data_IF_799786917136
#
_entry.id   IF_799786917136
#
_cell.length_a   1.000
_cell.length_b   1.000
_cell.length_c   1.000
_cell.angle_alpha   90.00
_cell.angle_beta   90.00
_cell.angle_gamma   90.00
#
_symmetry.space_group_name_H-M   'P 1'
#
loop_
_entity.id
_entity.type
_entity.pdbx_description
1 polymer ?
#
# COMPACT_ATOMS: atom_id res chain seq x y z
N UNK A 1 10.58 58.84 -48.02
CA UNK A 1 10.57 59.66 -46.68
C UNK A 1 10.66 58.80 -45.56
N UNK A 2 11.79 58.43 -44.60
CA UNK A 2 11.73 58.40 -43.39
C UNK A 2 10.34 58.19 -42.31
N UNK A 3 10.11 57.32 -41.56
CA UNK A 3 9.51 57.73 -40.47
C UNK A 3 9.92 56.20 -39.52
N UNK A 4 10.93 56.67 -38.60
CA UNK A 4 11.19 55.62 -37.29
C UNK A 4 9.61 55.85 -36.41
N UNK A 5 9.46 54.80 -35.47
CA UNK A 5 9.17 54.88 -34.25
C UNK A 5 9.17 53.37 -33.41
N UNK A 6 9.88 53.01 -33.01
CA UNK A 6 9.71 53.16 -31.00
C UNK A 6 9.22 51.70 -30.51
N UNK A 7 10.21 50.88 -30.15
CA UNK A 7 10.05 49.82 -29.33
C UNK A 7 9.29 49.63 -27.76
N UNK A 8 8.49 49.99 -27.37
CA UNK A 8 8.26 49.73 -25.58
C UNK A 8 9.18 48.53 -24.43
N UNK A 9 9.73 49.39 -23.91
CA UNK A 9 10.37 48.02 -22.85
C UNK A 9 9.65 47.87 -22.12
N UNK A 10 9.22 46.21 -21.49
CA UNK A 10 9.05 46.03 -20.01
C UNK A 10 10.00 45.85 -19.08
N UNK A 11 9.52 46.85 -17.93
CA UNK A 11 10.51 46.44 -16.83
C UNK A 11 9.65 45.78 -15.83
N UNK A 12 10.46 44.08 -15.75
CA UNK A 12 10.09 43.62 -15.27
C UNK A 12 10.76 44.16 -13.37
N UNK A 13 9.99 43.90 -12.45
CA UNK A 13 10.36 44.27 -11.00
C UNK A 13 10.32 43.08 -10.31
N UNK A 14 11.75 43.07 -9.88
CA UNK A 14 11.95 41.51 -8.93
C UNK A 14 11.05 41.91 -7.48
N UNK A 15 10.31 41.37 -6.86
CA UNK A 15 9.85 40.96 -5.88
C UNK A 15 10.83 40.13 -4.86
N UNK A 16 11.63 41.17 -3.66
CA UNK A 16 12.51 40.46 -2.91
C UNK A 16 11.67 39.31 -1.82
N UNK A 17 10.86 38.87 -1.72
CA UNK A 17 10.30 38.00 -0.57
C UNK A 17 11.33 37.63 0.63
N UNK A 18 11.19 38.50 1.53
CA UNK A 18 12.02 38.43 2.76
C UNK A 18 11.68 36.95 3.48
N UNK A 19 12.68 36.19 3.78
CA UNK A 19 12.41 34.95 4.82
C UNK A 19 12.25 35.32 5.87
N UNK A 20 10.87 34.78 6.34
CA UNK A 20 10.15 34.69 7.78
C UNK A 20 11.42 34.04 8.13
N UNK A 21 11.79 34.59 9.87
CA UNK A 21 12.32 33.33 10.44
C UNK A 21 11.28 32.41 11.03
N UNK A 22 11.58 30.88 10.67
CA UNK A 22 10.84 29.84 11.28
C UNK A 22 11.42 29.99 13.01
N UNK A 23 10.63 29.83 13.90
CA UNK A 23 10.42 29.45 15.55
C UNK A 23 10.71 27.79 15.80
N UNK A 24 12.08 27.53 15.14
CA UNK A 24 12.74 26.10 15.24
C UNK A 24 12.85 26.03 16.38
N UNK A 25 12.04 25.13 17.63
CA UNK A 25 12.18 24.60 18.72
C UNK A 25 14.00 24.40 19.07
N UNK A 26 14.58 24.37 19.96
CA UNK A 26 16.04 24.09 19.63
C UNK A 26 16.00 22.63 20.11
N UNK A 27 17.05 21.96 19.02
CA UNK A 27 17.33 20.29 19.01
C UNK A 27 18.30 20.09 20.46
N UNK A 28 17.81 19.12 20.85
CA UNK A 28 19.00 18.30 22.14
C UNK A 28 20.10 17.81 21.56
N UNK A 29 21.45 18.71 21.69
CA UNK A 29 22.11 18.20 21.24
C UNK A 29 22.83 17.23 22.87
N UNK A 30 23.28 16.45 22.35
CA UNK A 30 24.49 15.47 23.40
C UNK A 30 25.50 15.35 23.10
N UNK A 31 26.60 16.32 23.65
CA UNK A 31 28.24 16.25 23.87
C UNK A 31 28.38 14.93 24.24
N UNK A 32 28.98 13.93 24.00
CA UNK A 32 30.19 12.77 23.31
C UNK A 32 31.61 13.34 24.38
N UNK A 33 32.30 12.36 25.04
CA UNK A 33 33.28 12.63 25.78
C UNK A 33 34.38 13.00 24.97
N UNK A 34 34.59 13.39 24.18
CA UNK A 34 35.69 13.35 22.96
C UNK A 34 35.12 15.12 22.40
N UNK A 35 34.37 15.51 23.05
CA UNK A 35 33.79 17.13 22.57
C UNK A 35 33.34 16.95 21.17
N UNK A 36 32.69 16.37 20.65
CA UNK A 36 31.80 16.02 19.54
C UNK A 36 30.22 15.72 19.71
N UNK A 37 29.53 16.59 18.84
CA UNK A 37 27.87 17.12 19.50
C UNK A 37 27.04 15.75 18.34
N UNK A 38 26.10 14.93 19.08
CA UNK A 38 25.26 14.22 18.15
C UNK A 38 23.72 15.27 18.39
N UNK A 39 23.52 15.54 16.99
CA UNK A 39 22.21 16.24 16.83
C UNK A 39 20.96 15.25 16.64
N UNK A 40 20.55 14.89 18.27
CA UNK A 40 19.29 14.09 17.71
C UNK A 40 17.95 14.92 17.04
N UNK A 41 18.04 14.88 15.72
CA UNK A 41 17.07 15.39 15.10
C UNK A 41 15.28 14.53 15.38
N UNK A 42 14.69 14.33 15.36
CA UNK A 42 12.94 13.97 16.04
C UNK A 42 13.28 13.51 14.18
N UNK A 43 12.54 11.61 14.68
CA UNK A 43 13.05 10.42 13.82
C UNK A 43 12.47 11.59 11.97
N UNK A 44 13.77 11.28 11.34
CA UNK A 44 13.40 11.77 9.91
C UNK A 44 12.62 10.71 9.21
N UNK A 45 11.46 10.70 8.82
CA UNK A 45 10.66 9.62 8.13
C UNK A 45 11.34 9.18 7.09
N UNK A 46 12.26 8.08 6.88
CA UNK A 46 12.90 7.48 6.13
C UNK A 46 11.82 7.30 4.59
N UNK A 47 12.01 8.01 3.66
CA UNK A 47 11.68 7.88 2.67
C UNK A 47 11.30 6.03 2.30
N UNK A 48 9.64 5.96 2.06
CA UNK A 48 9.94 4.74 1.92
C UNK A 48 11.10 3.69 0.61
N UNK A 49 11.41 2.61 0.85
CA UNK A 49 11.98 1.84 0.27
C UNK A 49 11.04 0.97 -1.31
N UNK A 50 11.19 1.17 -2.44
CA UNK A 50 10.97 0.13 -3.04
C UNK A 50 11.04 -1.61 -3.43
N UNK A 51 10.30 -2.05 -3.65
CA UNK A 51 10.80 -3.51 -4.37
C UNK A 51 10.14 -3.38 -6.12
N UNK A 52 11.21 -4.27 -6.36
CA UNK A 52 10.44 -4.27 -8.12
C UNK A 52 9.99 -5.29 -8.16
N UNK A 53 8.79 -6.08 -8.85
CA UNK A 53 8.29 -7.36 -9.18
C UNK A 53 8.43 -8.20 -10.19
N UNK A 54 7.86 -9.16 -10.46
CA UNK A 54 8.10 -9.95 -11.88
C UNK A 54 7.51 -9.45 -12.98
N UNK A 55 6.36 -8.59 -12.28
CA UNK A 55 5.49 -7.86 -13.58
C UNK A 55 5.95 -6.38 -14.14
N UNK A 56 7.34 -6.05 -13.32
CA UNK A 56 7.61 -4.65 -13.88
C UNK A 56 6.87 -3.24 -12.38
N UNK A 57 5.72 -4.04 -11.90
CA UNK A 57 5.42 -3.13 -10.90
C UNK A 57 6.25 -2.94 -9.79
N UNK A 58 6.24 -2.21 -8.89
CA UNK A 58 7.10 -1.86 -7.63
C UNK A 58 5.44 -2.10 -5.97
N UNK A 59 6.28 -2.17 -5.12
CA UNK A 59 5.80 -3.06 -3.93
C UNK A 59 6.32 -1.54 -2.89
N UNK A 60 5.54 -1.39 -2.29
CA UNK A 60 6.30 -0.61 -1.05
C UNK A 60 6.69 -0.79 0.01
N UNK A 61 8.07 -0.46 0.64
CA UNK A 61 8.04 -0.81 1.66
C UNK A 61 8.28 0.38 3.17
N UNK A 62 7.66 0.02 4.15
CA UNK A 62 7.74 1.45 5.07
C UNK A 62 7.84 0.56 6.11
N UNK A 63 8.00 1.42 7.59
CA UNK A 63 8.08 1.35 8.90
C UNK A 63 7.21 0.38 9.40
N UNK A 64 6.83 -0.72 9.95
CA UNK A 64 5.44 -0.93 10.24
C UNK A 64 4.85 -0.19 11.69
N UNK A 65 3.50 -0.40 11.83
CA UNK A 65 2.70 0.39 12.69
C UNK A 65 2.38 -0.15 13.82
N UNK A 66 3.06 -0.01 14.75
CA UNK A 66 2.33 -0.31 16.13
C UNK A 66 0.99 0.41 16.56
N UNK A 67 -0.35 -0.49 16.28
CA UNK A 67 -1.70 -0.30 17.05
C UNK A 67 -1.31 -0.44 18.30
N UNK A 68 -0.96 0.72 19.31
CA UNK A 68 -1.21 0.67 20.44
C UNK A 68 -2.81 0.30 20.68
N UNK A 69 -2.76 -0.86 20.87
CA UNK A 69 -4.20 -1.92 21.37
C UNK A 69 -4.11 -1.81 23.25
N UNK A 70 -5.01 -1.62 23.78
CA UNK A 70 -4.91 -2.01 24.86
C UNK A 70 -4.49 -3.15 25.46
N UNK A 71 -4.01 -3.46 26.44
CA UNK A 71 -3.10 -4.52 26.83
C UNK A 71 -4.49 -5.43 27.67
N UNK A 72 -5.37 -5.23 27.65
CA UNK A 72 -6.69 -5.87 28.78
C UNK A 72 -7.71 -6.54 27.67
N UNK A 73 -7.28 -7.09 26.50
CA UNK A 73 -7.77 -7.87 25.46
C UNK A 73 -6.86 -9.39 25.72
N UNK A 74 -7.92 -10.69 25.66
CA UNK A 74 -7.07 -11.75 25.57
C UNK A 74 -6.76 -11.60 23.93
N UNK A 75 -5.58 -11.94 24.11
CA UNK A 75 -4.86 -12.15 23.08
C UNK A 75 -4.68 -13.58 22.25
N UNK A 76 -5.83 -13.26 21.15
CA UNK A 76 -5.67 -14.50 20.12
C UNK A 76 -5.44 -13.83 18.81
N UNK A 77 -4.51 -15.30 18.63
CA UNK A 77 -3.90 -15.44 17.69
C UNK A 77 -4.50 -16.09 16.41
N UNK A 78 -4.33 -15.96 15.26
CA UNK A 78 -5.13 -16.63 14.09
C UNK A 78 -6.50 -16.01 13.60
N UNK A 79 -6.77 -15.16 13.57
CA UNK A 79 -8.29 -14.25 13.28
C UNK A 79 -8.28 -13.81 12.39
N UNK A 80 -9.59 -13.31 12.42
CA UNK A 80 -9.74 -11.91 11.45
C UNK A 80 -9.69 -10.91 12.72
N UNK A 81 -9.44 -10.00 12.72
CA UNK A 81 -9.00 -8.87 13.81
C UNK A 81 -9.92 -7.69 13.42
N UNK A 82 -10.02 -7.46 12.05
CA UNK A 82 -11.61 -6.08 11.53
C UNK A 82 -11.65 -6.64 10.04
N UNK A 83 -13.03 -6.55 9.77
CA UNK A 83 -13.34 -6.37 8.32
C UNK A 83 -13.33 -4.85 7.31
N UNK A 84 -13.12 -5.30 6.46
CA UNK A 84 -13.11 -4.07 5.29
C UNK A 84 -14.21 -2.84 5.49
N UNK A 85 -13.94 -1.60 5.21
CA UNK A 85 -15.36 -0.82 5.10
C UNK A 85 -16.85 -1.19 4.16
N UNK A 86 -17.71 -1.25 4.68
CA UNK A 86 -19.00 -1.93 4.29
C UNK A 86 -19.21 -1.02 2.77
N UNK A 87 -18.75 -0.21 2.50
CA UNK A 87 -18.17 0.51 1.06
C UNK A 87 -17.15 -0.40 0.13
N UNK A 88 -16.52 -1.28 0.42
CA UNK A 88 -15.80 -1.91 -0.01
C UNK A 88 -15.64 -3.37 -0.08
N UNK A 89 -17.20 -3.69 -0.46
CA UNK A 89 -17.56 -5.16 -0.72
C UNK A 89 -17.06 -5.57 -2.38
N UNK A 90 -16.36 -6.96 -2.29
CA UNK A 90 -16.17 -7.27 -3.30
C UNK A 90 -16.20 -8.86 -3.73
N UNK A 91 -16.91 -9.09 -4.43
CA UNK A 91 -17.24 -10.83 -4.83
C UNK A 91 -16.04 -11.30 -4.40
N UNK A 92 -16.24 -12.58 -3.88
CA UNK A 92 -15.11 -13.83 -3.93
C UNK A 92 -15.03 -13.91 -5.51
N UNK A 93 -15.71 -14.68 -6.04
CA UNK A 93 -15.23 -15.08 -7.32
C UNK A 93 -15.52 -14.00 -8.37
N UNK A 94 -14.67 -14.54 -9.36
CA UNK A 94 -14.62 -13.35 -10.58
C UNK A 94 -16.52 -12.98 -11.37
N UNK A 95 -16.54 -12.04 -11.46
CA UNK A 95 -17.97 -11.37 -11.77
C UNK A 95 -18.22 -10.12 -13.36
N UNK A 96 -19.29 -10.08 -13.16
CA UNK A 96 -19.18 -8.81 -14.19
C UNK A 96 -18.80 -8.78 -15.19
N UNK A 97 -18.43 -7.88 -16.56
CA UNK A 97 -17.64 -7.90 -17.30
C UNK A 97 -17.02 -6.22 -17.48
N UNK A 98 -15.75 -5.74 -17.79
CA UNK A 98 -15.12 -4.81 -17.39
C UNK A 98 -14.61 -4.85 -18.97
N UNK A 99 -14.70 -3.94 -19.95
CA UNK A 99 -14.38 -4.01 -21.60
C UNK A 99 -14.37 -5.45 -21.84
N UNK A 100 -15.46 -5.96 -22.09
CA UNK A 100 -15.53 -7.38 -22.50
C UNK A 100 -14.88 -8.36 -22.18
N UNK A 101 -14.17 -8.35 -21.03
CA UNK A 101 -13.43 -9.21 -19.62
C UNK A 101 -14.31 -9.38 -18.35
N UNK A 102 -14.10 -10.53 -17.75
CA UNK A 102 -14.28 -10.92 -16.60
C UNK A 102 -13.87 -10.13 -15.28
N UNK A 103 -14.91 -9.56 -14.55
CA UNK A 103 -13.82 -9.29 -13.66
C UNK A 103 -13.26 -9.75 -12.12
N UNK A 104 -11.56 -9.12 -12.11
CA UNK A 104 -11.42 -10.66 -10.68
C UNK A 104 -11.95 -9.68 -9.88
N UNK A 105 -12.97 -11.00 -9.12
CA UNK A 105 -13.17 -11.16 -7.48
C UNK A 105 -11.80 -11.28 -6.80
N UNK A 106 -12.15 -11.42 -5.06
CA UNK A 106 -11.02 -11.32 -3.71
C UNK A 106 -10.36 -12.00 -4.29
N UNK A 107 -10.69 -13.25 -4.89
CA UNK A 107 -9.73 -14.82 -5.25
C UNK A 107 -8.68 -14.44 -6.03
N UNK A 108 -9.32 -14.07 -7.25
CA UNK A 108 -8.02 -13.97 -7.90
C UNK A 108 -7.09 -12.66 -8.06
N UNK A 109 -7.72 -11.70 -7.04
CA UNK A 109 -6.59 -10.31 -6.58
C UNK A 109 -5.90 -11.23 -5.70
N UNK A 110 -6.32 -11.77 -4.24
CA UNK A 110 -4.97 -12.56 -3.59
C UNK A 110 -4.68 -13.22 -4.43
N UNK A 111 -4.35 -14.15 -5.34
CA UNK A 111 -3.44 -15.30 -5.92
C UNK A 111 -2.38 -14.05 -6.84
N UNK A 112 -2.98 -13.26 -7.63
CA UNK A 112 -2.27 -12.47 -8.21
C UNK A 112 -1.23 -11.42 -6.88
N UNK A 113 -1.67 -11.06 -6.13
CA UNK A 113 -0.79 -10.32 -5.11
C UNK A 113 0.24 -11.47 -4.17
N UNK A 114 -0.28 -12.77 -3.62
CA UNK A 114 0.53 -13.84 -3.02
C UNK A 114 1.86 -14.31 -4.53
N UNK A 115 1.67 -14.61 -5.51
CA UNK A 115 2.50 -15.10 -6.76
C UNK A 115 3.18 -13.77 -7.04
N UNK A 116 2.77 -12.52 -6.86
CA UNK A 116 3.86 -11.50 -7.40
C UNK A 116 5.03 -11.20 -6.18
N UNK A 117 4.45 -11.29 -4.71
CA UNK A 117 4.98 -11.32 -3.64
C UNK A 117 6.16 -12.40 -3.13
N UNK A 118 5.57 -14.13 -3.45
CA UNK A 118 6.61 -15.19 -3.52
C UNK A 118 7.50 -15.55 -4.27
N UNK A 119 7.76 -14.82 -5.91
CA UNK A 119 8.15 -14.28 -6.41
C UNK A 119 8.87 -13.56 -7.13
N UNK A 120 9.12 -12.47 -6.34
CA UNK A 120 9.95 -10.99 -6.95
C UNK A 120 11.21 -11.42 -7.67
N UNK A 121 11.18 -10.30 -8.25
CA UNK A 121 12.73 -10.43 -9.21
C UNK A 121 13.71 -9.35 -8.73
N UNK A 122 14.66 -10.48 -8.61
CA UNK A 122 15.93 -9.37 -8.42
C UNK A 122 16.60 -8.46 -9.57
N UNK A 123 17.36 -7.76 -9.14
CA UNK A 123 18.48 -7.23 -10.02
C UNK A 123 19.26 -8.14 -11.09
N UNK A 124 19.44 -9.00 -10.69
CA UNK A 124 19.94 -10.11 -11.24
C UNK A 124 19.09 -11.39 -12.12
N UNK A 125 17.84 -11.04 -12.01
CA UNK A 125 17.22 -11.87 -12.94
C UNK A 125 16.38 -13.23 -12.69
N UNK A 126 16.84 -13.05 -11.15
CA UNK A 126 16.18 -14.05 -10.39
C UNK A 126 14.88 -14.12 -9.72
N UNK A 127 13.77 -15.08 -9.56
CA UNK A 127 12.81 -14.90 -8.94
C UNK A 127 13.22 -15.44 -7.02
N UNK A 128 13.21 -14.67 -6.65
CA UNK A 128 12.85 -15.00 -4.84
C UNK A 128 11.76 -14.23 -4.31
N UNK A 129 11.32 -15.24 -3.16
CA UNK A 129 10.24 -14.52 -2.56
C UNK A 129 10.75 -12.98 -1.98
N UNK A 130 9.51 -11.65 -1.67
CA UNK A 130 9.58 -10.94 -0.45
C UNK A 130 9.85 -11.32 0.46
N UNK A 131 10.60 -10.50 1.31
CA UNK A 131 11.30 -10.62 2.41
C UNK A 131 10.78 -9.56 3.32
N UNK A 132 9.85 -9.58 4.27
CA UNK A 132 9.18 -8.54 5.00
C UNK A 132 10.56 -8.57 6.43
N UNK A 133 10.86 -7.92 6.65
CA UNK A 133 11.83 -7.84 8.14
C UNK A 133 11.06 -7.02 9.28
N UNK A 134 11.71 -7.46 9.86
CA UNK A 134 10.97 -7.23 11.40
C UNK A 134 11.21 -5.85 11.64
N UNK A 135 9.88 -5.04 12.39
CA UNK A 135 9.62 -3.98 12.26
C UNK A 135 9.34 -2.59 10.75
N UNK A 136 9.15 -3.95 9.66
CA UNK A 136 8.53 -3.41 8.41
C UNK A 136 7.20 -3.73 8.21
N UNK A 137 6.15 -2.75 7.17
CA UNK A 137 5.23 -3.21 6.49
C UNK A 137 5.62 -3.58 4.71
N UNK A 138 5.37 -4.16 4.08
CA UNK A 138 5.11 -4.31 2.50
C UNK A 138 3.43 -3.88 2.36
N UNK A 139 3.38 -3.31 1.54
CA UNK A 139 1.82 -2.67 0.70
C UNK A 139 2.09 -2.96 -1.22
N UNK A 140 1.15 -3.08 -1.27
CA UNK A 140 0.74 -3.39 -2.73
C UNK A 140 -0.34 -3.43 -3.60
N UNK A 141 -0.89 -2.87 -4.20
CA UNK A 141 -2.37 -2.68 -4.71
C UNK A 141 -2.54 -3.09 -5.78
N UNK A 142 -2.95 -3.90 -6.20
CA UNK A 142 -4.02 -5.00 -7.33
C UNK A 142 -4.92 -3.90 -7.95
N UNK A 143 -4.56 -3.28 -8.76
CA UNK A 143 -6.20 -2.80 -9.67
C UNK A 143 -6.34 -3.75 -11.09
N UNK A 144 -5.72 -4.57 -11.63
CA UNK A 144 -5.32 -4.95 -13.10
C UNK A 144 -4.79 -5.90 -12.45
N UNK A 145 -4.53 -7.53 -13.79
CA UNK A 145 -4.10 -8.82 -13.99
C UNK A 145 -2.68 -8.16 -14.38
N UNK A 146 -2.63 -7.14 -14.98
CA UNK A 146 -1.28 -6.77 -15.37
C UNK A 146 -1.24 -5.36 -15.61
N UNK A 147 -0.71 -4.82 -13.87
CA UNK A 147 -0.70 -3.40 -13.63
C UNK A 147 0.54 -2.82 -13.87
N UNK A 148 1.11 -3.44 -15.08
CA UNK A 148 2.65 -2.91 -15.83
C UNK A 148 2.31 -1.29 -16.11
N UNK A 149 3.21 0.05 -15.63
CA UNK A 149 3.33 1.21 -16.22
C UNK A 149 3.21 1.41 -17.87
N UNK A 150 2.45 2.03 -18.02
CA UNK A 150 2.16 2.50 -19.60
C UNK A 150 1.17 1.00 -20.46
N UNK A 151 0.61 0.38 -20.12
CA UNK A 151 0.02 -0.13 -20.51
C UNK A 151 -1.46 0.07 -20.39
N UNK A 152 -1.74 0.20 -21.77
CA UNK A 152 -3.01 0.54 -22.16
C UNK A 152 -4.23 -0.29 -20.95
N UNK A 153 -5.09 0.34 -21.12
CA UNK A 153 -6.00 -0.69 -20.04
C UNK A 153 -7.22 -1.51 -20.97
N UNK A 154 -7.31 -1.54 -22.48
CA UNK A 154 -7.39 -2.83 -22.90
C UNK A 154 -6.52 -3.72 -23.19
N UNK A 155 -5.51 -3.24 -22.83
CA UNK A 155 -4.36 -4.60 -22.56
C UNK A 155 -3.88 -5.27 -21.53
N UNK A 156 -4.61 -4.40 -20.47
CA UNK A 156 -4.30 -4.87 -18.80
C UNK A 156 -4.90 -6.16 -18.77
N UNK A 157 -5.62 -7.05 -19.38
CA UNK A 157 -6.81 -8.11 -18.77
C UNK A 157 -7.94 -7.93 -18.15
N UNK A 158 -7.67 -8.31 -17.19
CA UNK A 158 -9.26 -8.66 -16.00
C UNK A 158 -8.54 -7.36 -14.99
N UNK A 159 -10.27 -6.72 -14.83
CA UNK A 159 -9.98 -5.29 -13.85
C UNK A 159 -10.88 -6.12 -12.59
N UNK A 160 -10.49 -5.76 -11.35
CA UNK A 160 -10.54 -6.03 -9.70
C UNK A 160 -11.81 -5.05 -9.84
N UNK A 161 -12.93 -5.89 -9.53
CA UNK A 161 -14.01 -5.35 -9.46
C UNK A 161 -14.84 -5.08 -8.28
N UNK A 162 -15.88 -4.57 -7.72
CA UNK A 162 -16.91 -4.50 -6.42
C UNK A 162 -17.54 -5.05 -6.80
N UNK A 163 -18.74 -4.86 -5.86
CA UNK A 163 -19.58 -5.42 -5.83
C UNK A 163 -20.74 -4.70 -6.58
N UNK A 164 -21.81 -4.87 -7.51
CA UNK A 164 -22.49 -3.85 -8.54
C UNK A 164 -21.78 -3.56 -9.41
N UNK A 165 -20.93 -4.22 -9.85
CA UNK A 165 -20.13 -4.73 -11.06
C UNK A 165 -19.27 -2.78 -11.32
N UNK A 166 -18.52 -2.78 -10.28
CA UNK A 166 -18.12 -1.07 -10.09
C UNK A 166 -16.46 -1.18 -10.09
N UNK A 167 -15.79 -0.99 -11.35
CA UNK A 167 -13.94 -0.61 -11.01
C UNK A 167 -13.55 -0.57 -9.74
N UNK A 168 -12.88 -1.14 -9.19
CA UNK A 168 -12.36 -0.69 -8.01
C UNK A 168 -10.65 -1.70 -8.38
N UNK A 169 -10.61 -1.65 -6.86
CA UNK A 169 -8.81 -1.81 -6.75
C UNK A 169 -8.91 -2.94 -5.03
N UNK A 170 -7.93 -3.85 -4.74
CA UNK A 170 -7.57 -3.77 -3.15
C UNK A 170 -6.34 -3.57 -2.96
N UNK A 171 -5.69 -2.80 -1.74
CA UNK A 171 -4.42 -2.64 -1.44
C UNK A 171 -4.33 -3.91 -0.14
N UNK A 172 -2.93 -4.35 -0.91
CA UNK A 172 -2.92 -5.25 0.28
C UNK A 172 -1.76 -5.06 1.04
N UNK A 173 -1.51 -5.32 2.65
CA UNK A 173 -0.86 -5.15 3.07
C UNK A 173 -0.38 -6.33 3.58
N UNK A 174 1.13 -6.26 4.38
CA UNK A 174 1.67 -7.18 5.11
C UNK A 174 2.72 -6.42 6.16
N UNK A 175 2.49 -6.79 7.37
CA UNK A 175 3.12 -6.07 8.15
C UNK A 175 3.95 -7.37 9.81
N UNK A 176 5.26 -7.25 9.51
CA UNK A 176 5.81 -7.35 10.57
C UNK A 176 5.94 -7.05 11.97
N UNK A 177 5.73 -6.93 12.49
CA UNK A 177 5.35 -5.74 14.10
C UNK A 177 6.28 -6.71 14.69
N UNK A 178 7.00 -7.71 14.86
CA UNK A 178 7.94 -8.69 15.64
C UNK A 178 9.04 -7.74 15.95
N UNK A 179 9.51 -8.04 16.71
CA UNK A 179 11.00 -7.34 17.24
C UNK A 179 12.26 -7.62 16.63
N UNK A 180 12.24 -9.26 16.50
CA UNK A 180 12.90 -10.08 15.79
C UNK A 180 12.07 -10.72 14.62
N UNK A 181 13.52 -11.28 13.66
CA UNK A 181 12.72 -12.29 12.67
C UNK A 181 12.01 -11.77 11.86
N UNK A 182 12.85 -12.21 10.55
CA UNK A 182 11.95 -11.52 9.11
C UNK A 182 11.00 -12.91 8.60
N UNK A 183 10.01 -12.39 8.20
CA UNK A 183 9.07 -12.81 7.29
C UNK A 183 9.25 -12.84 5.91
N UNK A 184 9.55 -14.15 5.63
CA UNK A 184 9.65 -14.52 3.66
C UNK A 184 8.21 -15.01 3.47
N UNK A 185 7.54 -14.55 2.60
CA UNK A 185 6.38 -14.48 1.96
C UNK A 185 6.17 -15.35 0.90
N UNK A 186 5.21 -17.10 1.19
CA UNK A 186 5.16 -17.70 0.63
C UNK A 186 3.82 -17.95 0.16
N UNK A 187 3.48 -17.99 -1.33
CA UNK A 187 2.31 -18.22 -1.82
C UNK A 187 1.70 -19.05 -1.54
N UNK A 188 1.27 -19.95 -0.95
CA UNK A 188 0.41 -21.01 -0.29
C UNK A 188 -0.39 -20.86 1.11
N UNK A 189 0.35 -20.06 1.99
CA UNK A 189 0.20 -19.00 3.49
C UNK A 189 -0.04 -17.96 3.14
N UNK A 190 -0.09 -17.30 2.44
CA UNK A 190 -0.60 -15.84 1.89
C UNK A 190 -1.78 -15.85 1.13
N UNK A 191 -2.00 -16.78 0.83
CA UNK A 191 -3.55 -16.99 -0.29
C UNK A 191 -3.87 -17.94 0.88
N UNK A 192 -3.99 -18.45 1.72
CA UNK A 192 -4.47 -19.22 3.29
C UNK A 192 -5.06 -17.89 3.94
N UNK A 193 -3.96 -17.00 4.52
CA UNK A 193 -4.24 -16.29 5.62
C UNK A 193 -5.53 -15.11 4.81
N UNK A 194 -5.20 -14.93 3.68
CA UNK A 194 -5.79 -13.67 2.95
C UNK A 194 -7.43 -14.56 2.86
N UNK A 195 -7.76 -15.60 2.45
CA UNK A 195 -8.72 -16.27 2.14
C UNK A 195 -9.69 -16.26 3.47
N UNK A 196 -9.08 -16.14 4.71
CA UNK A 196 -10.18 -16.63 5.82
C UNK A 196 -11.02 -15.36 5.72
N UNK A 197 -10.65 -14.44 5.08
CA UNK A 197 -11.38 -13.22 5.13
C UNK A 197 -12.49 -12.93 4.16
N UNK A 198 -12.31 -14.27 3.52
CA UNK A 198 -13.61 -15.03 2.47
C UNK A 198 -14.16 -16.21 2.51
N UNK A 199 -13.98 -16.98 3.67
CA UNK A 199 -14.58 -18.44 3.88
C UNK A 199 -15.49 -17.99 4.30
N UNK A 200 -17.08 -18.77 3.84
CA UNK A 200 -18.47 -18.31 4.27
C UNK A 200 -18.92 -18.57 5.73
N UNK A 201 -17.81 -18.99 6.47
CA UNK A 201 -17.95 -19.33 7.88
C UNK A 201 -17.46 -18.08 9.03
N UNK A 202 -16.97 -17.26 8.15
CA UNK A 202 -16.34 -16.22 9.08
C UNK A 202 -17.09 -14.60 8.84
N UNK A 203 -16.71 -13.60 9.96
CA UNK A 203 -17.66 -12.60 9.83
C UNK A 203 -17.34 -11.55 8.65
N UNK A 204 -16.71 -11.59 8.14
CA UNK A 204 -16.37 -10.39 7.06
C UNK A 204 -16.96 -11.07 5.39
N UNK A 205 -17.96 -12.39 5.23
CA UNK A 205 -18.27 -12.82 4.38
C UNK A 205 -19.86 -12.19 4.41
N UNK A 206 -20.00 -11.87 3.45
CA UNK A 206 -21.17 -11.61 3.21
C UNK A 206 -22.45 -12.71 2.18
N UNK A 207 -22.81 -13.63 3.14
CA UNK A 207 -23.87 -14.92 2.52
C UNK A 207 -24.64 -14.48 1.52
N UNK A 208 -25.33 -13.18 1.29
CA UNK A 208 -26.05 -12.75 0.49
C UNK A 208 -26.10 -12.86 -0.94
N UNK A 209 -25.10 -11.92 -0.86
CA UNK A 209 -24.10 -11.79 -2.35
C UNK A 209 -22.60 -12.70 -2.63
N UNK A 210 -22.50 -13.07 -1.76
CA UNK A 210 -21.18 -14.34 -1.58
C UNK A 210 -19.87 -13.20 -2.16
N UNK A 211 -19.74 -12.36 -1.41
CA UNK A 211 -18.53 -11.22 -1.35
C UNK A 211 -17.93 -11.04 0.12
N UNK A 212 -16.87 -10.59 0.01
CA UNK A 212 -16.03 -10.35 1.27
C UNK A 212 -15.80 -8.55 1.43
N UNK A 213 -15.65 -8.48 2.89
CA UNK A 213 -14.87 -7.32 2.63
C UNK A 213 -13.69 -6.83 2.48
N UNK A 214 -13.02 -7.64 2.61
CA UNK A 214 -11.30 -7.98 3.25
C UNK A 214 -11.52 -7.49 4.87
N UNK A 215 -10.41 -6.99 5.18
CA UNK A 215 -10.06 -6.86 6.47
C UNK A 215 -8.51 -6.94 6.73
N UNK A 216 -8.60 -7.84 8.22
CA UNK A 216 -7.14 -7.72 8.49
C UNK A 216 -7.03 -9.36 9.19
N UNK A 217 -6.42 -10.04 8.62
CA UNK A 217 -6.28 -11.48 9.37
C UNK A 217 -4.80 -11.20 10.22
N UNK A 218 -4.60 -11.73 11.59
CA UNK A 218 -3.76 -11.63 12.59
C UNK A 218 -3.05 -12.51 12.84
N UNK A 219 -2.32 -12.60 13.00
CA UNK A 219 -1.37 -13.96 13.37
C UNK A 219 -0.31 -13.50 14.63
N UNK A 220 0.33 -14.76 15.49
CA UNK A 220 1.42 -14.33 16.51
C UNK A 220 0.76 -13.30 17.19
N UNK A 221 -0.30 -12.83 17.84
CA UNK A 221 -0.82 -12.11 18.67
C UNK A 221 -0.61 -10.72 18.01
N UNK A 222 -0.89 -10.39 17.01
CA UNK A 222 -0.89 -9.22 16.04
C UNK A 222 0.46 -8.53 15.47
N UNK A 223 1.43 -9.69 15.87
CA UNK A 223 3.36 -9.63 15.27
C UNK A 223 3.24 -10.03 13.98
N UNK A 224 2.47 -10.48 12.89
CA UNK A 224 2.17 -10.67 11.97
C UNK A 224 0.57 -10.28 11.25
N UNK A 225 0.70 -9.40 10.58
CA UNK A 225 -1.11 -9.05 9.59
C UNK A 225 -0.91 -9.01 8.44
N UNK A 226 -2.53 -9.46 8.07
CA UNK A 226 -2.03 -9.41 6.80
C UNK A 226 -3.45 -8.40 6.15
N UNK A 227 -3.77 -7.59 5.25
CA UNK A 227 -4.53 -7.03 5.50
C UNK A 227 -5.13 -7.26 3.39
N UNK A 228 -6.31 -6.94 3.39
CA UNK A 228 -6.92 -6.50 1.85
C UNK A 228 -7.67 -5.50 1.69
N UNK A 229 -7.94 -4.52 1.58
CA UNK A 229 -9.00 -3.37 1.61
C UNK A 229 -9.17 -3.01 0.05
N UNK A 230 -10.43 -3.69 -0.21
CA UNK A 230 -11.12 -3.10 -1.12
C UNK A 230 -11.84 -1.87 -1.54
N UNK A 231 -11.45 -0.72 -2.43
CA UNK A 231 -11.78 0.24 -2.51
C UNK A 231 -12.16 0.90 -4.00
N UNK A 232 -13.21 1.63 -3.96
CA UNK A 232 -13.62 1.84 -5.37
C UNK A 232 -12.82 2.94 -6.07
N UNK A 233 -12.86 2.98 -7.30
CA UNK A 233 -11.60 4.06 -8.15
C UNK A 233 -12.38 5.54 -8.32
N UNK A 234 -13.49 5.50 -8.21
CA UNK A 234 -14.60 6.82 -8.03
C UNK A 234 -14.35 7.65 -6.71
N UNK A 235 -13.48 7.00 -5.54
CA UNK A 235 -12.94 7.62 -4.19
C UNK A 235 -12.04 8.45 -4.92
N UNK A 236 -12.05 9.45 -5.35
CA UNK A 236 -11.03 10.72 -5.51
C UNK A 236 -11.36 11.51 -4.70
N UNK A 237 -11.55 11.32 -3.19
CA UNK A 237 -11.16 12.03 -2.25
C UNK A 237 -10.52 11.26 -1.75
N UNK A 238 -9.42 10.64 -1.83
CA UNK A 238 -8.54 9.91 -1.13
C UNK A 238 -7.12 9.55 -1.90
N UNK A 239 -6.61 10.48 -2.37
CA UNK A 239 -4.94 9.57 -2.82
C UNK A 239 -4.40 8.91 -1.97
N UNK A 240 -4.47 7.82 -2.06
CA UNK A 240 -3.63 7.09 -1.18
C UNK A 240 -2.09 6.35 -1.54
N UNK A 241 -1.61 7.23 -2.76
CA UNK A 241 -0.84 7.36 -3.52
C UNK A 241 0.34 8.34 -3.77
N UNK A 242 -0.05 9.36 -2.95
CA UNK A 242 0.61 10.57 -2.56
C UNK A 242 1.72 10.43 -0.91
N UNK A 243 2.80 10.22 -1.45
CA UNK A 243 3.77 11.05 -0.42
C UNK A 243 3.61 11.39 0.61
N UNK A 244 3.56 10.44 1.53
CA UNK A 244 3.97 11.20 3.08
C UNK A 244 5.49 11.27 2.77
N UNK A 245 5.41 12.32 2.95
CA UNK A 245 6.26 13.59 3.45
C UNK A 245 6.21 13.82 5.13
#
# INVERSE_FOLDING_TARGET
MLYYQLLPALLATLAVASPTPQNKTPAKSIQLLDGTSLTVSDAVKRAPKTIQLLDGTTMTVSPSVDDKRSLNEKREADKISSCGPKSGWTPVENHGLHLDQAMWGYRSAVAAFCSRAAYALNPDGTATPVVVAAGTRISYTVRWENDKPNLPDNERGHRVGLKGEQPGHIEFEVNNKRKSGDYTMQETSCISYLMNMADPNKSCYGSNNKDSKGGTWQMEDNHLTFHALPAADSDVNKPHDELRI
#
